data_IF_338101405118
#
_entry.id   IF_338101405118
#
_cell.length_a   1.000
_cell.length_b   1.000
_cell.length_c   1.000
_cell.angle_alpha   90.00
_cell.angle_beta   90.00
_cell.angle_gamma   90.00
#
_symmetry.space_group_name_H-M   'P 1'
#
loop_
_entity.id
_entity.type
_entity.pdbx_description
1 polymer ?
#
# COMPACT_ATOMS: atom_id res chain seq x y z
N UNK A 1 10.00 24.85 -7.37
CA UNK A 1 9.97 23.25 -7.39
C UNK A 1 11.24 22.63 -8.13
N UNK A 2 12.03 21.77 -7.72
CA UNK A 2 12.87 20.88 -8.44
C UNK A 2 12.43 19.92 -8.79
N UNK A 3 13.24 19.35 -9.90
CA UNK A 3 13.10 18.01 -10.72
C UNK A 3 13.31 16.76 -9.65
N UNK A 4 12.12 16.09 -9.75
CA UNK A 4 12.21 14.55 -8.63
C UNK A 4 13.37 13.83 -9.06
N UNK A 5 13.89 13.37 -8.07
CA UNK A 5 14.82 12.45 -8.58
C UNK A 5 14.36 10.97 -9.03
N UNK A 6 15.54 10.17 -9.66
CA UNK A 6 15.08 8.79 -9.95
C UNK A 6 13.69 8.13 -8.81
N UNK A 7 12.93 7.42 -9.52
CA UNK A 7 11.94 6.55 -8.41
C UNK A 7 12.34 5.58 -8.13
N UNK A 8 12.11 5.13 -6.85
CA UNK A 8 12.52 3.97 -5.43
C UNK A 8 11.11 3.42 -5.35
N UNK A 9 11.82 1.96 -5.81
CA UNK A 9 10.76 0.71 -5.25
C UNK A 9 10.64 0.64 -3.91
N UNK A 10 10.41 0.63 -2.82
CA UNK A 10 10.06 1.00 -1.15
C UNK A 10 9.55 -0.34 -0.34
N UNK A 11 8.45 -0.45 -1.40
CA UNK A 11 7.16 -1.78 -0.98
C UNK A 11 6.72 -2.48 -2.34
N UNK A 12 7.05 -3.70 -2.11
CA UNK A 12 5.56 -4.33 -2.98
C UNK A 12 4.98 -5.13 -2.70
N UNK A 13 3.85 -4.45 -3.00
CA UNK A 13 2.22 -5.32 -2.41
C UNK A 13 2.47 -7.28 -2.37
N UNK A 14 2.47 -7.68 -1.56
CA UNK A 14 2.17 -8.96 -1.56
C UNK A 14 1.05 -9.10 -1.59
N UNK A 15 -0.42 -8.81 -1.72
CA UNK A 15 -1.66 -9.40 -1.80
C UNK A 15 -2.10 -9.51 -3.28
N UNK A 16 -1.57 -8.80 -4.22
CA UNK A 16 -1.58 -9.03 -6.05
C UNK A 16 -1.51 -10.76 -6.37
N UNK A 17 -0.91 -11.01 -5.13
CA UNK A 17 -0.59 -12.87 -5.39
C UNK A 17 -1.42 -13.94 -4.14
N UNK A 18 -2.61 -13.12 -4.28
CA UNK A 18 -3.48 -13.84 -3.06
C UNK A 18 -4.48 -14.02 -3.88
N UNK A 19 -4.69 -13.49 -5.25
CA UNK A 19 -6.18 -14.01 -6.58
C UNK A 19 -5.63 -13.42 -7.99
N UNK A 20 -6.34 -14.12 -8.93
CA UNK A 20 -6.03 -13.78 -9.88
C UNK A 20 -6.22 -12.18 -10.48
N UNK A 21 -7.47 -11.66 -9.36
CA UNK A 21 -8.24 -10.54 -9.80
C UNK A 21 -7.46 -9.53 -8.43
N UNK A 22 -6.90 -9.34 -7.62
CA UNK A 22 -7.11 -9.10 -6.71
C UNK A 22 -5.57 -7.56 -7.11
N UNK A 23 -6.01 -6.12 -7.00
CA UNK A 23 -4.66 -5.60 -7.17
C UNK A 23 -4.75 -4.37 -5.94
N UNK A 24 -3.63 -3.75 -5.96
CA UNK A 24 -3.51 -3.11 -4.79
C UNK A 24 -3.12 -1.33 -5.34
N UNK A 25 -3.80 -0.27 -4.47
CA UNK A 25 -4.43 0.95 -5.12
C UNK A 25 -4.04 1.64 -3.77
N UNK A 26 -4.51 3.95 -4.17
CA UNK A 26 -4.27 4.49 -2.74
C UNK A 26 -3.39 4.07 -1.56
N UNK A 27 -1.94 4.42 -1.92
CA UNK A 27 -1.10 4.35 -1.21
C UNK A 27 -1.12 5.75 -0.78
N UNK A 28 -0.93 6.25 0.37
CA UNK A 28 -0.36 7.46 1.16
C UNK A 28 -0.08 7.29 2.33
N UNK A 29 1.09 8.12 2.68
CA UNK A 29 2.23 8.55 4.02
C UNK A 29 1.06 9.50 4.75
N UNK A 30 1.49 8.89 5.77
CA UNK A 30 0.62 9.63 7.30
C UNK A 30 1.87 10.25 8.13
N UNK A 31 2.77 11.60 7.34
CA UNK A 31 3.69 11.76 8.26
C UNK A 31 3.16 12.32 9.93
N UNK A 32 1.90 12.69 10.03
CA UNK A 32 1.49 12.75 11.06
C UNK A 32 1.22 11.89 12.18
N UNK A 33 1.26 10.68 11.28
CA UNK A 33 1.22 9.37 12.49
C UNK A 33 3.00 8.84 12.75
N UNK A 34 3.84 9.41 11.72
CA UNK A 34 5.25 8.47 11.69
C UNK A 34 5.90 8.69 12.95
N UNK A 35 7.13 8.25 12.90
CA UNK A 35 7.74 7.95 14.04
C UNK A 35 8.88 8.61 13.21
N UNK A 36 10.28 9.12 14.20
CA UNK A 36 10.76 9.56 13.69
C UNK A 36 11.92 8.76 12.81
N UNK A 37 12.36 9.11 11.50
CA UNK A 37 13.19 7.87 10.35
C UNK A 37 12.32 7.17 9.80
N UNK A 38 11.11 7.25 9.84
CA UNK A 38 9.80 6.15 9.60
C UNK A 38 8.88 6.60 8.91
N UNK A 39 8.24 6.23 7.57
CA UNK A 39 7.15 6.95 7.08
C UNK A 39 6.01 5.87 7.21
N UNK A 40 4.88 5.79 8.09
CA UNK A 40 3.42 4.88 7.73
C UNK A 40 2.49 5.23 6.69
N UNK A 41 2.36 4.30 6.18
CA UNK A 41 1.69 3.99 4.65
C UNK A 41 0.84 3.13 4.72
N UNK A 42 -0.35 3.47 4.52
CA UNK A 42 -1.25 2.64 3.88
C UNK A 42 -1.59 2.55 2.05
N UNK A 43 -2.14 1.72 1.93
CA UNK A 43 -2.75 0.91 0.49
C UNK A 43 -3.70 -0.01 0.71
N UNK A 44 -4.55 0.16 0.12
CA UNK A 44 -6.32 -0.88 -0.06
C UNK A 44 -5.85 -2.22 -0.94
N UNK A 45 -6.87 -2.80 -0.86
CA UNK A 45 -6.41 -4.09 -1.80
C UNK A 45 -8.14 -3.95 -2.19
N UNK A 46 -8.52 -4.58 -3.58
CA UNK A 46 -9.52 -4.53 -4.23
C UNK A 46 -9.69 -5.61 -5.19
N UNK A 47 -10.19 -6.37 -6.27
CA UNK A 47 -10.75 -7.45 -6.80
C UNK A 47 -11.74 -6.70 -8.05
N UNK A 48 -11.06 -7.10 -9.25
CA UNK A 48 -12.06 -6.68 -10.43
C UNK A 48 -13.24 -7.51 -10.41
N UNK A 49 -13.25 -8.75 -9.54
CA UNK A 49 -14.43 -9.65 -9.31
C UNK A 49 -15.33 -9.19 -8.08
N UNK A 50 -16.35 -8.95 -8.43
CA UNK A 50 -17.26 -8.77 -7.49
C UNK A 50 -17.88 -9.28 -6.38
N UNK A 51 -17.49 -10.64 -6.56
CA UNK A 51 -17.42 -12.15 -5.96
C UNK A 51 -16.68 -11.95 -4.81
N UNK A 52 -15.57 -11.56 -4.90
CA UNK A 52 -13.99 -11.87 -4.16
C UNK A 52 -14.58 -10.93 -3.53
N UNK A 53 -14.61 -9.46 -3.39
CA UNK A 53 -15.06 -8.54 -2.43
C UNK A 53 -16.23 -8.68 -1.29
N UNK A 54 -17.25 -9.45 -2.04
CA UNK A 54 -18.59 -9.76 -1.01
C UNK A 54 -18.04 -11.07 0.03
N UNK A 55 -16.83 -11.62 -0.53
CA UNK A 55 -16.83 -12.91 0.07
C UNK A 55 -15.62 -12.85 0.91
N UNK A 56 -14.65 -12.29 0.69
CA UNK A 56 -13.28 -11.84 1.59
C UNK A 56 -13.56 -10.51 2.12
N UNK A 57 -13.69 -10.25 3.34
CA UNK A 57 -13.39 -9.44 4.32
C UNK A 57 -12.31 -8.74 4.35
N UNK A 58 -11.42 -9.51 4.19
CA UNK A 58 -10.19 -8.36 3.94
C UNK A 58 -9.79 -7.64 2.75
N UNK A 59 -10.53 -7.58 1.74
CA UNK A 59 -10.33 -6.88 0.41
C UNK A 59 -11.14 -5.37 1.21
N UNK A 60 -10.82 -4.57 0.54
CA UNK A 60 -11.03 -3.18 0.58
C UNK A 60 -10.92 -2.43 1.97
N UNK A 61 -10.28 -2.95 2.80
CA UNK A 61 -9.57 -2.63 3.91
C UNK A 61 -8.34 -1.94 3.62
N UNK A 62 -7.92 -0.73 4.71
CA UNK A 62 -6.53 0.06 4.95
C UNK A 62 -5.29 -1.21 5.36
N UNK A 63 -4.14 -1.45 4.99
CA UNK A 63 -2.90 -2.11 5.07
C UNK A 63 -2.21 -1.12 5.77
N UNK A 64 -1.33 -1.76 6.15
CA UNK A 64 -0.44 -0.39 7.41
C UNK A 64 0.76 -1.10 6.72
N UNK A 65 2.34 -0.38 5.81
CA UNK A 65 3.20 -0.50 5.90
C UNK A 65 4.38 0.60 6.83
N UNK A 66 5.22 0.19 7.42
CA UNK A 66 6.32 0.84 8.26
C UNK A 66 7.46 0.96 7.38
N UNK A 67 7.83 2.04 6.63
CA UNK A 67 9.06 2.47 5.80
C UNK A 67 9.83 2.45 6.92
N UNK A 68 10.85 2.17 6.59
CA UNK A 68 12.43 2.51 7.25
C UNK A 68 13.54 3.24 6.55
N UNK A 69 13.72 4.70 6.62
CA UNK A 69 14.65 5.15 5.74
C UNK A 69 16.05 4.85 6.01
N UNK A 70 16.96 4.08 5.30
CA UNK A 70 18.07 4.07 6.17
C UNK A 70 18.96 5.23 5.28
N UNK A 71 19.98 5.33 6.23
CA UNK A 71 20.42 7.05 5.75
C UNK A 71 21.44 6.23 5.28
#
# INVERSE_FOLDING_TARGET
MGAWSEPQTVYRCPDVRNGQHVFCYAAKGHPELSAPDELLVTYATNSFEMSEVLNNAELYVPRFVRLRFLR
#
